data_IF_176545446223
#
_entry.id   IF_176545446223
#
_cell.length_a   1.000
_cell.length_b   1.000
_cell.length_c   1.000
_cell.angle_alpha   90.00
_cell.angle_beta   90.00
_cell.angle_gamma   90.00
#
_symmetry.space_group_name_H-M   'P 1'
#
loop_
_entity.id
_entity.type
_entity.pdbx_description
1 polymer ?
#
# COMPACT_ATOMS: atom_id res chain seq x y z
N UNK A 1 -14.22 -3.07 -19.60
CA UNK A 1 -13.12 -3.02 -18.88
C UNK A 1 -13.13 -4.04 -17.63
N UNK A 2 -11.88 -4.86 -16.85
CA UNK A 2 -12.44 -5.34 -15.49
C UNK A 2 -12.14 -4.68 -14.26
N UNK A 3 -13.23 -4.56 -13.78
CA UNK A 3 -12.61 -3.90 -11.89
C UNK A 3 -12.12 -4.77 -11.19
N UNK A 4 -10.90 -4.44 -10.86
CA UNK A 4 -10.58 -4.98 -9.53
C UNK A 4 -11.52 -4.81 -8.35
N UNK A 5 -11.82 -5.74 -7.55
CA UNK A 5 -12.27 -5.89 -6.55
C UNK A 5 -11.84 -5.25 -4.94
N UNK A 6 -12.39 -4.85 -4.17
CA UNK A 6 -12.41 -4.43 -3.15
C UNK A 6 -12.17 -4.83 -1.28
N UNK A 7 -11.73 -5.09 -0.61
CA UNK A 7 -12.51 -5.59 0.77
C UNK A 7 -11.97 -4.71 2.29
N UNK A 8 -12.62 -4.55 3.30
CA UNK A 8 -12.20 -4.41 4.09
C UNK A 8 -11.47 -4.81 5.16
N UNK A 9 -10.35 -4.04 6.05
CA UNK A 9 -9.40 -4.62 6.56
C UNK A 9 -9.69 -3.93 8.22
N UNK A 10 -10.03 -4.75 9.18
CA UNK A 10 -10.55 -3.99 10.28
C UNK A 10 -9.44 -4.99 11.40
N UNK A 11 -8.63 -3.97 12.25
CA UNK A 11 -7.79 -4.55 13.04
C UNK A 11 -8.09 -3.52 13.98
N UNK A 12 -7.84 -4.42 15.27
CA UNK A 12 -7.78 -3.79 17.18
C UNK A 12 -6.08 -3.89 16.88
N UNK A 13 -5.54 -2.59 17.44
CA UNK A 13 -4.16 -2.64 18.03
C UNK A 13 -4.45 -2.32 19.23
N UNK A 14 -3.73 -3.01 19.82
CA UNK A 14 -3.25 -3.44 21.64
C UNK A 14 -2.06 -2.59 21.64
N UNK A 15 -1.58 -2.16 23.04
CA UNK A 15 -0.60 -1.78 24.10
C UNK A 15 -0.05 -3.09 24.17
N UNK A 16 1.07 -2.76 24.33
CA UNK A 16 2.13 -3.75 25.29
C UNK A 16 1.12 -4.63 27.19
N UNK A 17 0.39 -3.83 27.55
CA UNK A 17 -0.03 -4.17 28.63
C UNK A 17 -1.64 -4.83 28.14
N UNK A 18 -1.80 -5.24 27.21
CA UNK A 18 -3.05 -5.43 26.14
C UNK A 18 -4.50 -4.55 26.66
N UNK A 19 -4.30 -3.48 26.76
CA UNK A 19 -5.25 -2.22 26.45
C UNK A 19 -4.79 -2.07 24.85
N UNK A 20 -6.46 -1.55 24.78
CA UNK A 20 -6.58 -0.94 23.21
C UNK A 20 -6.13 0.26 22.90
N UNK A 21 -5.03 -0.07 22.45
CA UNK A 21 -4.34 1.40 21.47
C UNK A 21 -5.19 2.14 20.33
N UNK A 22 -5.55 1.20 19.29
CA UNK A 22 -6.42 1.95 18.65
C UNK A 22 -7.35 1.05 17.65
N UNK A 23 -8.58 1.17 17.23
CA UNK A 23 -9.05 0.68 16.01
C UNK A 23 -8.70 1.12 14.47
N UNK A 24 -8.04 0.23 13.97
CA UNK A 24 -7.39 0.45 12.33
C UNK A 24 -8.67 -0.21 10.99
N UNK A 25 -9.16 0.81 10.22
CA UNK A 25 -9.82 0.10 9.18
C UNK A 25 -9.06 0.45 7.90
N UNK A 26 -8.75 -0.39 6.88
CA UNK A 26 -8.42 -0.35 6.02
C UNK A 26 -9.13 -0.72 4.58
N UNK A 27 -8.94 0.06 3.18
CA UNK A 27 -9.38 -0.65 2.10
C UNK A 27 -8.37 -0.92 1.21
N UNK A 28 -8.30 -2.64 1.14
CA UNK A 28 -7.32 -3.40 0.45
C UNK A 28 -7.74 -3.40 -0.88
N UNK A 29 -7.29 -3.27 -2.40
CA UNK A 29 -7.46 -3.76 -3.16
C UNK A 29 -7.37 -5.09 -3.45
N UNK A 30 -8.07 -6.11 -3.95
CA UNK A 30 -8.11 -7.54 -4.77
C UNK A 30 -7.34 -7.84 -5.59
N UNK A 31 -5.52 -7.45 -5.32
CA UNK A 31 -4.81 -7.26 -6.61
C UNK A 31 -4.44 -9.00 -6.85
N UNK A 32 -4.88 -9.73 -6.36
CA UNK A 32 -4.52 -11.44 -6.84
C UNK A 32 -5.55 -11.45 -7.64
N UNK A 33 -6.12 -10.66 -8.02
CA UNK A 33 -7.04 -10.37 -9.12
C UNK A 33 -6.69 -10.01 -9.92
N UNK A 34 -5.49 -9.22 -10.67
CA UNK A 34 -4.58 -8.92 -11.31
C UNK A 34 -4.33 -9.26 -12.35
N UNK A 35 -3.87 -8.70 -13.65
CA UNK A 35 -3.63 -9.88 -14.48
C UNK A 35 -2.26 -8.86 -15.18
N UNK A 36 -0.81 -9.62 -15.61
CA UNK A 36 0.27 -9.30 -15.90
C UNK A 36 -0.23 -9.10 -17.45
N UNK A 37 -0.04 -8.58 -18.05
CA UNK A 37 0.44 -7.79 -19.25
C UNK A 37 -0.87 -6.76 -19.49
N UNK A 38 -2.27 -6.66 -18.58
CA UNK A 38 -3.50 -6.12 -18.67
C UNK A 38 -3.56 -5.45 -17.37
N UNK A 39 -3.26 -5.29 -16.17
CA UNK A 39 -3.64 -4.60 -14.99
C UNK A 39 -2.49 -3.94 -14.64
N UNK A 40 -0.90 -4.69 -15.12
CA UNK A 40 0.39 -4.46 -14.36
C UNK A 40 1.11 -5.04 -15.52
N UNK A 41 2.06 -4.60 -15.47
CA UNK A 41 3.77 -5.17 -16.32
C UNK A 41 4.57 -5.60 -16.15
N UNK A 42 4.69 -4.97 -14.46
CA UNK A 42 6.13 -5.31 -13.85
C UNK A 42 5.35 -5.47 -12.13
N UNK A 43 5.98 -6.53 -11.28
CA UNK A 43 6.08 -6.42 -9.84
C UNK A 43 7.23 -6.06 -9.38
N UNK A 44 7.81 -4.70 -8.97
CA UNK A 44 8.85 -4.37 -8.30
C UNK A 44 8.45 -4.53 -7.05
N UNK A 45 9.76 -4.53 -6.05
CA UNK A 45 9.70 -4.41 -4.69
C UNK A 45 11.07 -3.84 -4.22
N UNK A 46 11.07 -2.87 -3.84
CA UNK A 46 12.36 -2.15 -3.08
C UNK A 46 13.00 -2.90 -1.94
N UNK A 47 13.20 -4.19 -1.58
CA UNK A 47 13.91 -4.42 -0.31
C UNK A 47 15.21 -4.78 -0.37
N UNK A 48 16.02 -3.33 0.46
CA UNK A 48 17.73 -2.97 0.86
C UNK A 48 18.00 -4.56 1.50
N UNK A 49 19.13 -5.13 0.91
CA UNK A 49 19.82 -6.18 1.81
C UNK A 49 20.18 -5.91 2.83
N UNK A 50 20.00 -6.67 3.72
CA UNK A 50 20.06 -6.75 5.45
C UNK A 50 21.41 -6.85 5.96
N UNK A 51 22.25 -7.36 5.09
CA UNK A 51 23.26 -7.03 4.69
C UNK A 51 24.77 -6.10 4.41
N UNK A 52 23.70 -5.21 3.73
CA UNK A 52 24.25 -3.53 3.57
C UNK A 52 23.67 -2.87 4.39
N UNK A 53 22.75 -2.55 5.22
CA UNK A 53 21.94 -2.01 6.16
C UNK A 53 22.53 -2.38 7.11
N UNK A 54 23.51 -4.03 7.55
CA UNK A 54 24.36 -4.22 8.94
C UNK A 54 25.83 -2.97 9.00
N UNK A 55 26.36 -3.11 7.83
CA UNK A 55 27.57 -2.56 7.17
C UNK A 55 27.76 -1.11 7.22
N UNK A 56 26.46 -0.40 6.95
CA UNK A 56 26.05 0.83 7.29
C UNK A 56 25.84 1.50 8.32
N UNK A 57 25.13 1.01 9.41
CA UNK A 57 24.74 0.84 10.62
C UNK A 57 26.09 0.64 11.20
N UNK A 58 26.92 -0.25 11.26
CA UNK A 58 28.18 -0.71 11.59
C UNK A 58 29.68 0.26 11.31
N UNK A 59 29.18 1.27 10.37
CA UNK A 59 30.27 2.12 9.73
C UNK A 59 29.88 3.53 10.60
N UNK A 60 28.43 3.50 10.40
CA UNK A 60 27.96 4.64 11.03
C UNK A 60 28.15 4.97 13.12
N UNK A 61 28.12 3.93 13.21
CA UNK A 61 28.39 3.35 14.85
C UNK A 61 30.28 3.91 14.97
N UNK A 62 31.10 3.11 14.55
CA UNK A 62 32.49 2.99 14.81
C UNK A 62 32.83 4.77 14.52
N UNK A 63 31.81 5.77 13.44
CA UNK A 63 32.10 6.84 13.13
C UNK A 63 31.38 7.65 14.13
N UNK A 64 30.54 7.39 15.53
CA UNK A 64 29.28 8.11 15.54
C UNK A 64 28.57 9.01 15.07
N UNK A 65 28.44 8.65 13.75
CA UNK A 65 27.57 9.28 13.31
C UNK A 65 25.93 9.48 13.80
N UNK A 66 25.36 10.38 13.77
CA UNK A 66 23.63 10.55 13.94
C UNK A 66 23.32 9.44 12.78
N UNK A 67 22.10 8.54 13.24
CA UNK A 67 21.46 8.18 12.62
C UNK A 67 19.86 8.27 12.92
N UNK A 68 19.09 8.68 11.76
CA UNK A 68 17.62 9.22 11.95
C UNK A 68 17.06 8.31 11.15
N UNK A 69 15.83 7.38 11.40
CA UNK A 69 14.64 6.64 11.26
C UNK A 69 13.47 7.45 10.71
N UNK A 70 13.06 7.58 9.46
CA UNK A 70 11.62 7.83 9.08
C UNK A 70 10.95 7.06 8.50
N UNK A 71 9.66 6.79 9.69
CA UNK A 71 8.78 5.59 8.90
C UNK A 71 7.34 6.60 8.33
N UNK A 72 7.38 6.25 7.21
CA UNK A 72 6.00 7.29 6.26
C UNK A 72 5.21 6.79 6.45
N UNK A 73 3.93 7.17 6.76
CA UNK A 73 2.57 7.06 7.31
C UNK A 73 2.05 6.72 5.95
N UNK A 74 1.01 6.03 5.48
CA UNK A 74 0.03 5.91 4.25
C UNK A 74 1.03 5.77 3.24
N UNK A 75 2.32 5.65 2.65
CA UNK A 75 3.57 5.52 1.75
C UNK A 75 2.57 5.16 0.63
N UNK A 76 2.01 3.96 0.88
CA UNK A 76 1.50 3.46 -0.90
C UNK A 76 0.06 4.67 -0.98
N UNK A 77 -0.76 5.42 -0.56
CA UNK A 77 -1.94 6.41 -0.89
C UNK A 77 -0.91 7.92 -1.46
N UNK A 78 0.23 7.50 -1.25
CA UNK A 78 1.19 9.11 -2.22
C UNK A 78 1.99 8.70 -3.36
N UNK A 79 1.66 7.32 -3.54
CA UNK A 79 2.72 6.98 -5.09
C UNK A 79 1.63 7.05 -6.20
N UNK A 80 1.64 7.71 -6.89
CA UNK A 80 1.04 8.15 -8.32
C UNK A 80 0.91 6.33 -9.10
N UNK A 81 -0.19 6.58 -9.81
CA UNK A 81 -0.52 5.10 -10.57
C UNK A 81 0.07 5.58 -12.68
N UNK A 82 0.92 4.89 -12.78
CA UNK A 82 0.92 5.26 -14.22
C UNK A 82 -0.53 3.98 -14.77
N UNK A 83 -0.65 3.45 -14.67
CA UNK A 83 -1.41 2.20 -15.16
C UNK A 83 -3.15 3.25 -14.37
N UNK A 84 -4.01 2.42 -15.57
CA UNK A 84 -5.24 3.26 -15.39
C UNK A 84 -6.24 2.14 -14.80
N UNK A 85 -6.34 1.93 -13.70
CA UNK A 85 -7.11 0.74 -12.82
C UNK A 85 -7.95 1.13 -12.35
N UNK A 86 -9.32 0.20 -12.49
CA UNK A 86 -10.33 0.52 -12.16
C UNK A 86 -10.89 -0.50 -10.75
N UNK A 87 -11.54 0.09 -9.83
CA UNK A 87 -11.78 -0.87 -8.70
C UNK A 87 -13.47 -1.03 -8.03
N UNK A 88 -14.04 -2.15 -8.01
CA UNK A 88 -15.38 -1.88 -7.54
C UNK A 88 -15.58 -0.92 -6.25
N UNK A 89 -16.86 -0.23 -6.71
CA UNK A 89 -16.88 0.46 -4.99
C UNK A 89 -16.81 0.00 -3.82
N UNK A 90 -16.70 0.66 -3.00
CA UNK A 90 -16.55 0.04 -1.50
C UNK A 90 -17.79 -0.26 -0.76
N UNK A 91 -17.65 -1.51 -0.38
CA UNK A 91 -19.25 -1.84 0.21
C UNK A 91 -20.09 -0.68 1.14
N UNK A 92 -19.37 0.45 1.18
CA UNK A 92 -19.78 1.29 2.14
C UNK A 92 -20.54 2.28 1.39
N UNK A 93 -20.00 2.50 0.35
CA UNK A 93 -20.98 2.82 -0.93
C UNK A 93 -22.03 2.16 -1.46
N UNK A 94 -21.71 1.35 -1.49
CA UNK A 94 -22.81 0.69 -2.70
C UNK A 94 -24.25 0.86 -2.07
N UNK A 95 -24.71 1.36 -1.03
CA UNK A 95 -25.65 1.35 -0.19
C UNK A 95 -26.93 1.74 -0.80
N UNK A 96 -26.11 3.48 -1.68
CA UNK A 96 -27.00 3.98 -2.30
C UNK A 96 -27.55 3.05 -3.81
N UNK A 97 -28.94 3.28 -3.34
CA UNK A 97 -29.79 2.81 -4.87
C UNK A 97 -29.60 3.02 -5.94
N UNK A 98 -28.76 4.39 -6.53
CA UNK A 98 -28.19 4.51 -7.74
C UNK A 98 -26.74 3.70 -8.08
N UNK A 99 -25.94 2.85 -7.51
CA UNK A 99 -24.51 2.61 -7.42
C UNK A 99 -24.22 1.91 -8.46
N UNK A 100 -25.69 0.52 -9.16
CA UNK A 100 -25.48 0.04 -10.03
C UNK A 100 -24.69 0.34 -11.28
N UNK A 101 -23.82 -0.61 -11.20
CA UNK A 101 -22.24 -0.63 -12.83
C UNK A 101 -21.25 0.57 -12.09
N UNK A 102 -21.29 1.31 -11.35
CA UNK A 102 -20.47 1.85 -10.99
C UNK A 102 -19.12 1.62 -10.71
N UNK A 103 -18.25 1.84 -10.51
CA UNK A 103 -16.60 1.81 -10.54
C UNK A 103 -15.72 3.02 -10.15
N UNK A 104 -15.05 2.91 -9.41
CA UNK A 104 -13.82 4.15 -8.93
C UNK A 104 -12.86 3.97 -9.79
N UNK A 105 -12.07 5.13 -10.56
CA UNK A 105 -10.99 5.31 -10.95
C UNK A 105 -9.90 5.48 -10.04
N UNK A 106 -9.10 4.90 -9.75
CA UNK A 106 -8.11 5.19 -8.93
C UNK A 106 -6.68 6.03 -9.69
N UNK A 107 -6.98 7.70 -8.69
CA UNK A 107 -5.97 7.71 -8.76
C UNK A 107 -4.00 8.15 -8.01
N UNK A 108 -4.62 7.25 -7.26
CA UNK A 108 -3.16 7.04 -6.14
C UNK A 108 -3.32 5.99 -6.10
N UNK A 109 -1.67 4.85 -5.51
CA UNK A 109 -1.57 3.28 -5.35
C UNK A 109 -1.87 3.22 -4.43
N UNK A 110 -3.15 2.00 -3.77
CA UNK A 110 -3.61 1.49 -2.99
C UNK A 110 -2.91 0.30 -2.25
N UNK A 111 -3.11 -0.02 -1.28
CA UNK A 111 -2.77 -1.63 -0.63
C UNK A 111 -3.14 -2.50 -1.54
N UNK A 112 -2.87 -3.90 -1.39
CA UNK A 112 -2.64 -5.07 -2.71
C UNK A 112 -2.45 -4.86 -3.90
N UNK A 113 -2.56 -3.57 -4.45
CA UNK A 113 -1.86 -3.69 -5.75
C UNK A 113 -0.62 -4.17 -6.26
N UNK A 114 -0.14 -4.66 -7.52
CA UNK A 114 0.82 -5.40 -7.74
C UNK A 114 1.90 -4.70 -7.97
N UNK A 115 1.48 -3.08 -8.73
CA UNK A 115 2.36 -2.32 -9.14
C UNK A 115 2.64 -1.62 -7.52
N UNK A 116 1.85 -1.35 -6.47
CA UNK A 116 1.77 -0.26 -5.31
C UNK A 116 3.22 0.28 -4.82
N UNK A 117 4.23 -0.97 -4.74
CA UNK A 117 5.47 -0.68 -4.28
C UNK A 117 6.34 0.11 -5.06
N UNK A 118 5.81 -0.30 -6.84
CA UNK A 118 6.91 0.82 -7.66
C UNK A 118 5.93 1.73 -7.65
N UNK A 119 5.14 2.44 -7.79
CA UNK A 119 4.41 3.62 -7.45
C UNK A 119 4.43 4.18 -6.70
N UNK A 120 4.89 3.77 -4.94
CA UNK A 120 5.98 4.46 -3.94
C UNK A 120 7.50 5.29 -4.35
N UNK A 121 7.92 3.66 -5.20
CA UNK A 121 9.50 3.90 -5.13
C UNK A 121 10.09 5.48 -6.01
N UNK A 122 9.01 5.19 -7.41
CA UNK A 122 9.17 6.16 -8.12
C UNK A 122 8.45 7.82 -8.13
N UNK A 123 8.23 8.04 -7.23
CA UNK A 123 7.76 9.34 -6.60
C UNK A 123 9.51 9.80 -5.42
N UNK A 124 10.73 8.78 -5.58
CA UNK A 124 12.01 9.58 -4.94
C UNK A 124 12.93 9.56 -5.99
#
# INVERSE_FOLDING_TARGET
MKSIGCRRVFTVKLKPDGSIDRYKARLVAKGYTQRYGVDYQDTFAPVAKINTIRILISIAANRDWPLQQFDIKNAFLNGDLEEEVYMELPPVVKNSSSCKGEVCKLKKSLYGLKQSPRARFGGF
#
